data_IF_341289556180
#
_entry.id   IF_341289556180
#
_cell.length_a   1.000
_cell.length_b   1.000
_cell.length_c   1.000
_cell.angle_alpha   90.00
_cell.angle_beta   90.00
_cell.angle_gamma   90.00
#
_symmetry.space_group_name_H-M   'P 1'
#
loop_
_entity.id
_entity.type
_entity.pdbx_description
1 polymer ?
#
# COMPACT_ATOMS: atom_id res chain seq x y z
N UNK A 1 -0.73 29.71 10.53
CA UNK A 1 -0.71 28.97 9.15
C UNK A 1 -0.66 30.25 8.46
N UNK A 2 0.10 30.69 7.62
CA UNK A 2 -0.23 31.61 6.80
C UNK A 2 -0.98 30.98 4.83
N UNK A 3 -2.18 32.04 4.78
CA UNK A 3 -2.91 32.09 3.25
C UNK A 3 -2.60 31.42 2.67
N UNK A 4 -1.45 31.01 2.09
CA UNK A 4 -0.62 30.02 1.38
C UNK A 4 -0.73 28.99 1.05
N UNK A 5 -0.45 28.20 2.63
CA UNK A 5 -0.39 27.31 3.15
C UNK A 5 -2.10 26.15 3.14
N UNK A 6 -2.29 27.40 4.10
CA UNK A 6 -3.81 26.84 3.68
C UNK A 6 -4.59 26.29 2.72
N UNK A 7 -4.26 26.99 1.61
CA UNK A 7 -4.70 26.90 -0.13
C UNK A 7 -4.09 26.19 -0.44
N UNK A 8 -2.31 25.62 0.06
CA UNK A 8 -2.26 24.11 -0.47
C UNK A 8 -2.62 23.19 0.23
N UNK A 9 -2.72 23.40 1.32
CA UNK A 9 -4.03 22.55 2.07
C UNK A 9 -5.35 21.81 1.96
N UNK A 10 -5.77 23.09 1.31
CA UNK A 10 -7.10 23.02 0.35
C UNK A 10 -6.91 21.95 -0.88
N UNK A 11 -5.98 22.13 -1.45
CA UNK A 11 -5.87 22.03 -2.42
C UNK A 11 -5.43 20.75 -2.61
N UNK A 12 -5.25 19.85 -1.70
CA UNK A 12 -4.72 18.38 -1.32
C UNK A 12 -3.43 17.96 -1.78
N UNK A 13 -2.53 19.17 -2.21
CA UNK A 13 -1.02 19.44 -2.94
C UNK A 13 -0.08 19.08 -1.38
N UNK A 14 -0.11 19.15 -0.33
CA UNK A 14 0.49 18.20 0.74
C UNK A 14 0.87 16.86 0.40
N UNK A 15 1.93 16.29 0.69
CA UNK A 15 2.64 14.89 0.47
C UNK A 15 3.06 14.46 -0.72
N UNK A 16 2.76 15.54 -2.01
CA UNK A 16 2.84 14.63 -3.43
C UNK A 16 3.97 14.91 -3.91
N UNK A 17 4.84 13.61 -4.38
CA UNK A 17 6.12 13.49 -4.72
C UNK A 17 6.42 13.61 -6.20
N UNK A 18 6.83 14.23 -6.63
CA UNK A 18 7.24 14.88 -8.45
C UNK A 18 7.09 13.67 -9.23
N UNK A 19 6.34 14.33 -10.38
CA UNK A 19 6.27 12.92 -11.56
C UNK A 19 7.09 11.51 -11.98
N UNK A 20 8.67 12.22 -11.61
CA UNK A 20 9.62 11.62 -11.87
C UNK A 20 9.76 10.02 -10.81
N UNK A 21 9.35 10.49 -9.72
CA UNK A 21 9.52 9.60 -8.29
C UNK A 21 8.36 8.10 -8.85
N UNK A 22 7.47 8.45 -10.07
CA UNK A 22 6.52 6.88 -10.46
C UNK A 22 8.28 6.10 -11.03
N UNK A 23 9.22 6.69 -11.93
CA UNK A 23 10.25 5.92 -12.42
C UNK A 23 10.58 5.17 -10.99
N UNK A 24 11.20 6.18 -9.91
CA UNK A 24 11.80 5.44 -8.99
C UNK A 24 11.30 4.69 -7.85
N UNK A 25 10.01 4.55 -8.20
CA UNK A 25 9.43 3.48 -7.01
C UNK A 25 9.12 1.92 -7.83
N UNK A 26 9.52 1.68 -9.04
CA UNK A 26 9.67 0.40 -9.59
C UNK A 26 11.20 0.14 -9.23
N UNK A 27 12.13 0.75 -8.92
CA UNK A 27 13.08 0.57 -8.42
C UNK A 27 13.29 -0.82 -7.14
N UNK A 28 12.71 -0.38 -5.48
CA UNK A 28 12.61 -1.05 -4.47
C UNK A 28 11.54 -2.07 -5.00
N UNK A 29 10.35 -2.37 -5.63
CA UNK A 29 9.59 -3.16 -5.91
C UNK A 29 10.94 -4.43 -7.06
N UNK A 30 11.03 -3.90 -8.15
CA UNK A 30 12.28 -5.09 -8.86
C UNK A 30 13.02 -5.62 -7.49
N UNK A 31 13.74 -4.99 -6.78
CA UNK A 31 14.31 -5.42 -6.19
C UNK A 31 13.91 -6.18 -4.80
N UNK A 32 13.10 -5.69 -4.31
CA UNK A 32 12.09 -6.80 -3.10
C UNK A 32 11.80 -8.05 -4.04
N UNK A 33 11.36 -7.65 -5.65
CA UNK A 33 10.73 -9.21 -5.52
C UNK A 33 11.43 -10.06 -6.41
N UNK A 34 12.97 -9.24 -7.08
CA UNK A 34 13.98 -10.50 -7.18
C UNK A 34 14.56 -10.83 -5.90
N UNK A 35 14.96 -10.35 -4.44
CA UNK A 35 15.51 -10.53 -3.64
C UNK A 35 14.46 -11.70 -2.84
N UNK A 36 13.22 -11.70 -3.23
CA UNK A 36 12.18 -12.74 -2.68
C UNK A 36 12.81 -14.52 -3.81
N UNK A 37 12.87 -14.39 -4.59
CA UNK A 37 13.19 -15.36 -5.72
C UNK A 37 14.53 -16.13 -5.63
N UNK A 38 15.52 -14.96 -5.13
CA UNK A 38 16.75 -15.12 -5.08
C UNK A 38 16.98 -16.08 -3.73
N UNK A 39 16.68 -15.65 -2.66
CA UNK A 39 16.88 -15.87 -1.30
C UNK A 39 17.41 -17.47 -0.80
N UNK A 40 16.54 -18.41 -1.38
CA UNK A 40 16.95 -19.70 -1.15
C UNK A 40 18.32 -20.15 -1.74
N UNK A 41 18.77 -19.44 -2.76
CA UNK A 41 20.32 -19.28 -3.73
C UNK A 41 21.17 -18.90 -3.66
N UNK A 42 21.48 -18.05 -2.70
CA UNK A 42 22.00 -17.23 -2.32
C UNK A 42 22.84 -17.21 -0.53
N UNK A 43 22.07 -17.62 0.45
CA UNK A 43 22.43 -17.85 1.63
C UNK A 43 23.56 -16.90 1.95
N UNK A 44 23.12 -15.11 1.60
CA UNK A 44 23.84 -14.58 2.02
C UNK A 44 23.19 -13.60 3.31
N UNK A 45 21.93 -13.77 3.78
CA UNK A 45 21.83 -13.18 4.78
C UNK A 45 20.54 -14.35 5.27
N UNK A 46 20.09 -14.08 6.49
CA UNK A 46 19.09 -14.82 7.43
C UNK A 46 17.92 -14.41 6.69
N UNK A 47 17.20 -15.67 6.62
CA UNK A 47 15.93 -15.91 6.04
C UNK A 47 15.00 -15.15 6.87
N UNK A 48 14.77 -14.85 7.61
CA UNK A 48 13.87 -13.67 8.47
C UNK A 48 13.81 -12.65 8.29
N UNK A 49 15.41 -12.06 7.99
CA UNK A 49 15.68 -10.72 8.02
C UNK A 49 15.52 -10.34 6.15
N UNK A 50 16.33 -11.36 5.19
CA UNK A 50 15.54 -11.45 3.95
C UNK A 50 14.07 -11.31 3.90
N UNK A 51 13.07 -12.13 4.25
CA UNK A 51 11.54 -12.34 4.09
C UNK A 51 11.18 -11.16 4.46
N UNK A 52 11.45 -10.14 5.68
CA UNK A 52 11.10 -8.70 6.08
C UNK A 52 12.14 -7.95 5.14
N UNK A 53 12.71 -7.83 4.83
CA UNK A 53 13.14 -6.62 3.77
C UNK A 53 12.25 -6.62 2.54
N UNK A 54 12.39 -7.90 1.85
CA UNK A 54 11.61 -8.15 0.52
C UNK A 54 10.40 -7.32 0.74
N UNK A 55 9.46 -7.75 1.44
CA UNK A 55 8.41 -7.26 1.83
C UNK A 55 8.18 -5.26 1.90
N UNK A 56 8.72 -5.21 3.06
CA UNK A 56 9.36 -4.10 2.56
C UNK A 56 9.70 -2.69 1.91
N UNK A 57 10.64 -3.66 1.01
CA UNK A 57 10.63 -3.06 -0.23
C UNK A 57 9.45 -2.47 -1.46
N UNK A 58 8.64 -3.90 -1.56
CA UNK A 58 7.57 -3.97 -2.63
C UNK A 58 6.42 -2.32 -1.85
N UNK A 59 6.61 -3.09 -0.58
CA UNK A 59 5.64 -1.71 0.09
C UNK A 59 6.24 -0.33 -0.35
N UNK A 60 7.25 -0.14 0.34
CA UNK A 60 8.15 1.02 -0.08
C UNK A 60 7.96 1.45 -1.44
N UNK A 61 8.25 0.69 -2.66
CA UNK A 61 8.29 1.42 -4.02
C UNK A 61 6.66 1.53 -4.60
N UNK A 62 5.48 0.84 -3.78
CA UNK A 62 4.13 1.17 -3.90
C UNK A 62 3.75 2.31 -3.14
N UNK A 63 4.17 3.06 -2.16
CA UNK A 63 3.93 3.98 -1.62
C UNK A 63 4.51 4.86 -1.99
N UNK A 64 5.56 4.70 -2.76
CA UNK A 64 6.53 5.84 -3.41
C UNK A 64 5.44 6.27 -4.88
N UNK A 65 5.13 5.12 -5.65
CA UNK A 65 4.11 5.19 -6.96
C UNK A 65 2.95 5.88 -6.64
N UNK A 66 1.90 5.46 -5.12
CA UNK A 66 0.31 6.40 -4.79
C UNK A 66 1.36 7.64 -4.41
N UNK A 67 1.88 7.89 -3.98
CA UNK A 67 2.44 9.44 -3.53
C UNK A 67 3.29 10.42 -4.86
N UNK A 68 3.57 9.60 -5.51
CA UNK A 68 4.02 10.12 -6.97
C UNK A 68 2.66 11.34 -8.07
N UNK A 69 3.08 12.48 -8.29
CA UNK A 69 2.31 12.97 -8.88
C UNK A 69 2.07 12.93 -10.87
N UNK A 70 1.08 12.81 -11.25
CA UNK A 70 0.56 12.53 -12.57
C UNK A 70 1.95 13.43 -13.33
N UNK A 71 1.59 13.25 -14.48
CA UNK A 71 2.35 13.90 -15.41
C UNK A 71 1.88 15.51 -15.72
N UNK A 72 0.01 15.84 -16.25
CA UNK A 72 -0.38 17.03 -15.69
C UNK A 72 -1.52 16.65 -14.60
N UNK A 73 -0.88 17.57 -13.63
CA UNK A 73 -1.94 17.23 -12.50
C UNK A 73 -3.26 18.27 -12.87
N UNK A 74 -4.44 17.64 -12.70
CA UNK A 74 -5.27 18.46 -12.72
C UNK A 74 -6.44 18.36 -11.73
N UNK A 75 -7.39 19.14 -11.20
CA UNK A 75 -8.73 19.07 -10.58
C UNK A 75 -8.96 17.90 -10.10
N UNK A 76 -9.69 17.25 -11.50
CA UNK A 76 -10.36 16.01 -11.66
C UNK A 76 -9.56 14.92 -11.15
N UNK A 77 -8.01 15.15 -11.68
CA UNK A 77 -7.40 13.74 -11.09
C UNK A 77 -7.11 14.05 -9.82
N UNK A 78 -7.20 14.96 -9.32
CA UNK A 78 -6.83 15.35 -7.69
C UNK A 78 -8.35 14.35 -7.21
N UNK A 79 -9.28 14.95 -7.64
CA UNK A 79 -10.38 14.59 -6.34
C UNK A 79 -10.62 13.11 -6.85
N UNK A 80 -9.95 12.16 -8.12
CA UNK A 80 -10.14 10.95 -8.10
C UNK A 80 -9.19 9.87 -7.16
N UNK A 81 -7.89 10.87 -6.91
CA UNK A 81 -6.93 10.49 -6.07
C UNK A 81 -7.55 10.45 -4.43
N UNK A 82 -8.24 11.26 -4.08
CA UNK A 82 -9.16 11.50 -2.98
C UNK A 82 -10.32 10.34 -2.41
N UNK A 83 -11.07 10.15 -3.92
CA UNK A 83 -11.48 9.38 -3.61
C UNK A 83 -11.11 7.59 -3.65
N UNK A 84 -10.41 7.39 -4.42
CA UNK A 84 -9.44 6.38 -4.25
C UNK A 84 -9.01 5.80 -3.10
N UNK A 85 -8.40 7.14 -2.34
CA UNK A 85 -7.71 6.85 -1.01
C UNK A 85 -9.07 6.58 0.11
N UNK A 86 -10.24 7.12 -0.35
CA UNK A 86 -11.32 6.98 0.95
C UNK A 86 -11.79 5.21 0.34
N UNK A 87 -11.64 5.09 -0.85
CA UNK A 87 -12.13 3.39 -0.98
C UNK A 87 -11.35 2.72 -0.43
N UNK A 88 -9.95 2.84 -0.61
CA UNK A 88 -8.86 2.01 -0.01
C UNK A 88 -9.18 1.88 1.72
N UNK A 89 -9.35 3.31 1.98
CA UNK A 89 -9.00 3.22 3.70
C UNK A 89 -10.49 2.61 4.35
N UNK A 90 -11.63 2.57 3.53
CA UNK A 90 -13.28 1.93 4.16
C UNK A 90 -12.75 0.32 3.77
N UNK A 91 -12.45 -0.15 2.84
CA UNK A 91 -12.10 -1.55 2.36
C UNK A 91 -10.56 -2.14 3.20
N UNK A 92 -9.72 -1.01 3.66
CA UNK A 92 -8.65 -1.26 4.65
C UNK A 92 -9.37 -1.74 6.13
N UNK A 93 -10.26 -0.39 6.46
CA UNK A 93 -10.89 -0.92 7.82
C UNK A 93 -12.07 -2.08 7.67
N UNK A 94 -12.39 -2.47 7.00
CA UNK A 94 -13.30 -3.58 7.24
C UNK A 94 -12.61 -4.85 6.96
N UNK A 95 -11.52 -4.71 6.31
CA UNK A 95 -10.65 -6.46 6.38
C UNK A 95 -10.08 -6.12 7.70
N UNK A 96 -9.14 -4.99 8.40
CA UNK A 96 -8.73 -5.28 9.95
C UNK A 96 -9.86 -5.50 11.13
N UNK A 97 -10.92 -4.95 10.72
CA UNK A 97 -12.21 -5.84 11.51
C UNK A 97 -12.68 -6.91 11.38
N UNK A 98 -12.99 -7.55 10.01
CA UNK A 98 -13.50 -8.90 9.60
C UNK A 98 -12.83 -9.88 9.80
N UNK A 99 -11.22 -9.93 9.37
CA UNK A 99 -10.27 -10.95 9.40
C UNK A 99 -10.18 -11.61 10.76
N UNK A 100 -10.04 -10.73 12.23
CA UNK A 100 -9.97 -10.88 13.49
C UNK A 100 -10.85 -11.90 13.76
N UNK A 101 -12.25 -11.33 13.59
CA UNK A 101 -13.79 -12.04 13.34
C UNK A 101 -13.63 -13.67 13.02
N UNK A 102 -13.56 -13.91 11.85
CA UNK A 102 -13.90 -14.84 10.79
C UNK A 102 -12.86 -15.74 11.48
N UNK A 103 -11.51 -15.38 12.06
CA UNK A 103 -10.45 -16.51 12.44
C UNK A 103 -11.41 -16.58 13.90
N UNK A 104 -11.87 -15.74 14.76
CA UNK A 104 -12.98 -16.33 16.01
C UNK A 104 -13.48 -17.65 15.60
N UNK A 105 -14.30 -17.37 14.66
CA UNK A 105 -15.36 -17.84 14.05
C UNK A 105 -14.65 -19.31 13.56
N UNK A 106 -13.82 -19.61 12.78
CA UNK A 106 -13.14 -20.65 12.38
C UNK A 106 -12.21 -21.22 13.24
N UNK A 107 -11.90 -20.92 14.23
CA UNK A 107 -11.30 -21.58 15.70
C UNK A 107 -12.13 -21.81 16.51
N UNK A 108 -13.26 -21.11 16.72
CA UNK A 108 -13.93 -22.00 17.62
C UNK A 108 -14.69 -22.92 16.92
N UNK A 109 -15.55 -23.36 15.38
CA UNK A 109 -15.76 -23.66 14.83
C UNK A 109 -15.35 -25.37 14.66
N UNK A 110 -13.76 -24.91 14.02
CA UNK A 110 -12.96 -26.40 13.71
C UNK A 110 -11.99 -26.56 14.99
N UNK A 111 -12.36 -26.44 16.24
CA UNK A 111 -11.10 -26.53 17.35
C UNK A 111 -10.10 -26.43 16.73
N UNK A 112 -9.22 -26.05 16.11
CA UNK A 112 -8.01 -25.24 16.12
C UNK A 112 -7.80 -24.41 16.69
N UNK A 113 -6.58 -24.01 17.10
CA UNK A 113 -5.49 -23.57 17.86
C UNK A 113 -5.65 -21.95 17.11
N UNK A 114 -5.97 -20.59 17.73
CA UNK A 114 -6.25 -19.59 17.20
C UNK A 114 -4.75 -19.52 16.65
N UNK A 115 -4.89 -19.17 15.26
CA UNK A 115 -3.57 -18.64 14.53
C UNK A 115 -3.45 -17.14 15.17
N UNK A 116 -1.83 -17.00 15.19
CA UNK A 116 -1.61 -15.43 15.86
C UNK A 116 -1.57 -14.90 14.58
N UNK A 117 -2.74 -13.39 14.60
CA UNK A 117 -2.73 -13.10 13.85
C UNK A 117 -1.86 -11.32 13.43
N UNK A 118 -0.89 -11.46 14.49
CA UNK A 118 -0.37 -10.14 14.95
C UNK A 118 0.83 -10.10 14.16
N UNK A 119 1.73 -10.86 13.97
CA UNK A 119 3.05 -11.20 13.28
C UNK A 119 2.48 -11.27 11.50
N UNK A 120 2.97 -10.51 10.84
CA UNK A 120 2.88 -9.84 9.32
C UNK A 120 1.29 -9.37 9.31
N UNK A 121 0.52 -9.38 9.72
CA UNK A 121 -0.98 -8.60 9.09
C UNK A 121 -0.87 -6.86 9.22
N UNK A 122 0.46 -6.57 9.61
CA UNK A 122 0.17 -4.88 9.42
C UNK A 122 0.87 -5.12 8.32
N UNK A 123 1.98 -5.51 7.83
CA UNK A 123 2.00 -5.35 6.19
C UNK A 123 1.45 -5.50 5.59
N UNK A 124 0.16 -6.81 5.40
CA UNK A 124 -0.47 -7.62 4.46
C UNK A 124 -1.02 -6.58 4.50
N UNK A 125 -1.75 -6.06 5.68
CA UNK A 125 -3.20 -5.21 5.66
C UNK A 125 -2.35 -3.40 4.69
N UNK A 126 -1.40 -3.19 5.00
CA UNK A 126 -0.85 -2.00 4.52
C UNK A 126 -1.01 -2.09 2.63
N UNK A 127 0.03 -3.80 2.45
CA UNK A 127 -0.14 -4.34 1.29
C UNK A 127 -1.52 -3.81 0.10
N UNK A 128 -2.81 -4.50 1.20
CA UNK A 128 -4.19 -4.35 0.56
C UNK A 128 -4.29 -3.38 0.36
N UNK A 129 -3.94 -2.12 1.46
CA UNK A 129 -4.88 -0.78 1.26
C UNK A 129 -4.38 -0.05 -0.16
N UNK A 130 -2.63 -0.41 -0.17
CA UNK A 130 -2.25 -0.03 -1.42
C UNK A 130 -2.57 -0.42 -2.77
N UNK A 131 -3.01 -1.88 -2.77
CA UNK A 131 -3.63 -2.42 -3.67
C UNK A 131 -4.77 -2.09 -4.20
N UNK A 132 -5.76 -1.47 -3.27
CA UNK A 132 -7.17 -1.85 -3.63
C UNK A 132 -7.14 -0.23 -4.02
N UNK A 133 -6.40 0.62 -3.01
CA UNK A 133 -6.00 2.34 -4.00
C UNK A 133 -5.57 2.49 -5.19
N UNK A 134 -4.81 1.71 -5.77
CA UNK A 134 -4.16 1.31 -7.36
C UNK A 134 -5.09 1.27 -8.32
N UNK A 135 -6.06 -0.05 -7.56
CA UNK A 135 -6.73 -0.69 -8.45
C UNK A 135 -7.77 0.66 -8.90
N UNK A 136 -8.17 1.36 -7.98
CA UNK A 136 -9.01 2.04 -7.49
C UNK A 136 -9.45 2.76 -8.53
N UNK A 137 -7.70 3.53 -7.87
CA UNK A 137 -7.48 4.96 -8.83
C UNK A 137 -6.89 4.62 -10.28
N UNK A 138 -6.97 3.44 -11.03
CA UNK A 138 -6.47 3.31 -12.07
C UNK A 138 -7.94 2.85 -12.86
N UNK A 139 -8.77 2.38 -11.82
CA UNK A 139 -10.45 2.09 -12.51
C UNK A 139 -11.19 3.40 -12.87
N UNK A 140 -10.94 4.48 -11.79
CA UNK A 140 -11.49 5.37 -11.95
C UNK A 140 -11.74 6.69 -13.15
N UNK A 141 -9.71 6.32 -13.38
CA UNK A 141 -9.21 7.13 -14.15
C UNK A 141 -9.64 6.87 -15.80
N UNK A 142 -10.09 5.17 -16.14
CA UNK A 142 -10.49 4.79 -17.10
C UNK A 142 -12.22 5.69 -17.14
N UNK A 143 -12.76 5.47 -16.33
CA UNK A 143 -13.97 6.67 -16.29
C UNK A 143 -14.21 8.06 -17.11
N UNK A 144 -12.74 9.01 -17.24
CA UNK A 144 -12.68 10.08 -17.26
C UNK A 144 -12.85 10.89 -18.85
#
# INVERSE_FOLDING_TARGET
>A
MNDKQLEKVRKGNFLLLPHYMKWFSILPVLVGVVLFFTNDKTGILNDKIVAAVTGHLVLLGFLILILSKDKYPDERLLNLRHKAMAYAFMQGMLVVILIPLINFFFSSLLKVGLVTYFDGFGAIGVFFFQIVYLINYWRFKQEL
#
